data_IF_712897042738
#
_entry.id   IF_712897042738
#
_cell.length_a   1.000
_cell.length_b   1.000
_cell.length_c   1.000
_cell.angle_alpha   90.00
_cell.angle_beta   90.00
_cell.angle_gamma   90.00
#
_symmetry.space_group_name_H-M   'P 1'
#
loop_
_entity.id
_entity.type
_entity.pdbx_description
1 polymer ?
#
# COMPACT_ATOMS: atom_id res chain seq x y z
N UNK A 1 15.75 9.71 8.04
CA UNK A 1 14.16 10.28 7.65
C UNK A 1 14.77 11.12 6.19
N UNK A 2 14.18 11.23 4.84
CA UNK A 2 13.77 12.36 4.46
C UNK A 2 13.41 13.96 4.58
N UNK A 3 13.98 14.77 4.01
CA UNK A 3 13.36 16.08 4.44
C UNK A 3 12.09 16.13 2.70
N UNK A 4 11.04 16.77 2.95
CA UNK A 4 9.95 17.29 2.01
C UNK A 4 10.81 18.06 0.97
N UNK A 5 11.64 18.70 1.24
CA UNK A 5 12.17 19.66 0.05
C UNK A 5 13.21 18.20 -1.13
N UNK A 6 14.03 17.12 -0.15
CA UNK A 6 14.24 16.30 -0.86
C UNK A 6 13.63 14.93 -1.58
N UNK A 7 12.20 14.94 -0.80
CA UNK A 7 11.35 14.18 -1.38
C UNK A 7 10.78 15.06 -2.55
N UNK A 8 10.47 16.14 -2.38
CA UNK A 8 10.34 17.12 -4.15
C UNK A 8 10.95 17.13 -4.99
N UNK A 9 12.42 17.10 -5.12
CA UNK A 9 13.12 16.55 -5.80
C UNK A 9 13.42 15.46 -6.26
N UNK A 10 13.35 14.04 -5.51
CA UNK A 10 13.30 13.34 -6.24
C UNK A 10 11.91 12.76 -7.10
N UNK A 11 11.06 13.61 -7.15
CA UNK A 11 9.71 13.79 -7.80
C UNK A 11 9.06 14.84 -8.20
N UNK A 12 10.11 15.47 -9.00
CA UNK A 12 10.37 16.50 -9.39
C UNK A 12 9.65 16.55 -10.67
N UNK A 13 9.84 15.32 -11.68
CA UNK A 13 8.89 14.80 -13.00
C UNK A 13 7.53 14.70 -12.52
N UNK A 14 6.64 14.46 -11.19
CA UNK A 14 5.28 14.66 -11.39
C UNK A 14 4.89 15.42 -10.63
N UNK A 15 5.21 16.63 -10.36
CA UNK A 15 4.71 17.49 -9.94
C UNK A 15 3.90 18.54 -11.14
N UNK A 16 2.41 18.39 -10.05
CA UNK A 16 1.03 18.99 -11.20
C UNK A 16 0.91 18.04 -12.11
N UNK A 17 1.33 16.85 -12.02
CA UNK A 17 0.96 15.79 -13.50
C UNK A 17 -0.01 14.53 -12.51
N UNK A 18 -0.93 14.40 -13.10
CA UNK A 18 -2.44 13.66 -12.56
C UNK A 18 -2.13 12.33 -12.27
N UNK A 19 -1.88 11.54 -11.15
CA UNK A 19 -1.89 10.70 -10.59
C UNK A 19 -3.31 9.93 -11.35
N UNK A 20 -2.60 8.20 -11.01
CA UNK A 20 -3.62 7.74 -11.12
C UNK A 20 -4.72 7.21 -10.01
N UNK A 21 -6.22 7.23 -10.33
CA UNK A 21 -7.25 6.11 -9.43
C UNK A 21 -7.24 5.29 -8.59
N UNK A 22 -6.85 4.97 -7.31
CA UNK A 22 -7.13 3.81 -6.88
C UNK A 22 -8.16 3.87 -5.97
N UNK A 23 -8.47 2.64 -5.37
CA UNK A 23 -9.43 2.84 -4.04
C UNK A 23 -8.55 2.74 -3.03
N UNK A 24 -8.94 3.45 -1.79
CA UNK A 24 -7.71 3.46 -0.42
C UNK A 24 -9.19 3.77 0.57
N UNK A 25 -9.21 2.36 1.56
CA UNK A 25 -9.69 2.32 2.79
C UNK A 25 -11.68 2.73 2.20
N UNK A 26 -11.83 1.92 1.33
CA UNK A 26 -13.11 1.90 0.64
C UNK A 26 -13.65 3.09 -0.24
N UNK A 27 -12.43 4.30 -0.56
CA UNK A 27 -13.13 5.47 -1.35
C UNK A 27 -12.39 5.22 -2.22
N UNK A 28 -13.28 5.20 -3.24
CA UNK A 28 -12.31 5.33 -5.03
C UNK A 28 -12.30 6.48 -5.55
N UNK A 29 -10.81 6.27 -6.30
CA UNK A 29 -10.98 7.85 -6.93
C UNK A 29 -9.41 8.91 -6.51
N UNK A 30 -8.61 8.11 -5.27
CA UNK A 30 -7.98 8.69 -4.68
C UNK A 30 -6.93 8.20 -5.51
N UNK A 31 -6.19 9.69 -5.34
CA UNK A 31 -5.02 9.92 -6.74
C UNK A 31 -3.83 9.36 -6.11
N UNK A 32 -3.11 8.99 -6.84
CA UNK A 32 -1.57 8.40 -6.57
C UNK A 32 -0.81 8.53 -7.74
N UNK A 33 0.80 9.06 -7.11
CA UNK A 33 1.34 8.51 -7.85
C UNK A 33 1.96 7.15 -8.42
N UNK A 34 2.27 6.91 -9.94
CA UNK A 34 2.11 6.10 -10.33
C UNK A 34 3.44 5.23 -9.93
N UNK A 35 3.50 4.02 -9.88
CA UNK A 35 4.61 3.42 -9.10
C UNK A 35 4.15 3.39 -7.83
N UNK A 36 3.43 3.72 -6.62
CA UNK A 36 3.47 3.83 -5.35
C UNK A 36 1.94 2.81 -4.80
N UNK A 37 1.23 2.15 -5.85
CA UNK A 37 -0.02 1.92 -5.74
C UNK A 37 0.36 0.70 -4.59
N UNK A 38 1.27 -0.01 -4.40
CA UNK A 38 1.68 -1.17 -3.58
C UNK A 38 1.53 -0.65 -1.87
N UNK A 39 2.37 0.82 -2.26
CA UNK A 39 3.04 1.87 -0.95
C UNK A 39 1.64 1.62 -0.42
N UNK A 40 0.76 2.37 -0.64
CA UNK A 40 -0.80 3.00 -0.38
C UNK A 40 -1.88 1.36 -0.12
N UNK A 41 -1.59 0.17 -0.65
CA UNK A 41 -2.24 -0.94 -0.51
C UNK A 41 -1.47 -1.52 0.91
N UNK A 42 -0.37 -1.29 0.66
CA UNK A 42 0.14 -1.56 2.53
C UNK A 42 -0.24 -1.01 3.29
N UNK A 43 -0.54 0.91 2.89
CA UNK A 43 -0.88 1.42 4.05
C UNK A 43 -2.41 1.51 4.44
N UNK A 44 -3.22 0.63 3.65
CA UNK A 44 -4.57 0.11 3.88
C UNK A 44 -4.72 -0.98 4.58
N UNK A 45 -3.88 -2.20 4.15
CA UNK A 45 -3.92 -3.08 5.13
C UNK A 45 -4.00 -3.26 6.31
N UNK A 46 -2.67 -2.07 6.88
CA UNK A 46 -1.76 -1.89 7.29
C UNK A 46 -2.63 -1.49 8.81
N UNK A 47 -3.13 -0.34 8.20
CA UNK A 47 -4.36 0.57 9.21
C UNK A 47 -5.50 -0.60 9.12
N UNK A 48 -6.29 -1.80 8.30
CA UNK A 48 -7.31 -2.26 8.26
C UNK A 48 -6.65 -3.59 9.40
N UNK A 49 -5.61 -4.17 9.66
CA UNK A 49 -4.74 -5.19 10.37
C UNK A 49 -4.70 -4.02 11.94
N UNK A 50 -4.70 -3.09 11.90
CA UNK A 50 -4.46 -2.77 13.36
C UNK A 50 -5.73 -1.96 13.73
N UNK A 51 -7.05 -2.64 13.28
CA UNK A 51 -8.24 -1.86 13.29
C UNK A 51 -9.14 -0.91 12.79
N UNK A 52 -8.18 0.04 12.13
CA UNK A 52 -8.73 1.09 11.64
C UNK A 52 -10.08 0.55 10.71
N UNK A 53 -10.77 1.57 10.59
CA UNK A 53 -12.38 1.14 9.46
C UNK A 53 -12.12 1.87 8.09
N UNK A 54 -13.13 1.66 7.38
CA UNK A 54 -13.32 2.59 6.21
C UNK A 54 -13.42 3.35 6.35
N UNK A 55 -12.77 4.21 5.24
CA UNK A 55 -12.41 6.10 5.26
C UNK A 55 -13.65 6.97 5.01
N UNK A 56 -13.88 7.78 5.33
CA UNK A 56 -15.63 8.72 5.44
C UNK A 56 -14.68 9.80 4.42
N UNK A 57 -13.69 9.81 4.30
CA UNK A 57 -12.76 10.57 3.65
C UNK A 57 -11.43 10.42 3.11
N UNK A 58 -10.94 11.04 2.00
CA UNK A 58 -9.60 11.06 1.79
C UNK A 58 -9.36 11.95 1.05
N UNK A 59 -8.49 13.39 1.32
CA UNK A 59 -7.64 14.67 0.43
C UNK A 59 -6.74 13.85 -0.11
N UNK A 60 -6.54 13.48 -1.43
CA UNK A 60 -5.23 13.41 -2.19
C UNK A 60 -4.65 13.97 -2.99
N UNK A 61 -5.42 14.92 -3.74
CA UNK A 61 -5.19 15.36 -4.75
C UNK A 61 -4.82 17.28 -4.15
N UNK A 62 -4.06 18.22 -5.08
CA UNK A 62 -4.80 19.56 -4.68
C UNK A 62 -4.17 20.33 -6.19
N UNK A 63 -5.47 20.89 -6.66
CA UNK A 63 -5.31 22.06 -8.02
C UNK A 63 -4.26 22.81 -8.09
N UNK A 64 -3.65 22.32 -9.11
CA UNK A 64 -2.23 23.32 -9.39
C UNK A 64 -2.64 24.74 -9.85
N UNK A 65 -1.88 26.21 -9.82
CA UNK A 65 -0.87 26.54 -9.00
C UNK A 65 -0.72 26.47 -7.82
N UNK A 66 -2.15 25.73 -6.80
CA UNK A 66 -1.82 26.13 -5.31
C UNK A 66 -0.81 25.56 -4.78
N UNK A 67 -0.53 26.34 -3.80
CA UNK A 67 0.51 25.99 -2.68
C UNK A 67 0.00 26.06 -0.92
N UNK A 68 1.33 25.31 -0.64
CA UNK A 68 0.98 25.58 1.10
C UNK A 68 0.70 26.56 1.50
N UNK A 69 -0.44 26.81 2.56
CA UNK A 69 -0.81 28.42 3.30
C UNK A 69 -0.87 29.40 2.59
N UNK A 70 -1.93 29.61 1.44
CA UNK A 70 -2.13 30.49 0.49
C UNK A 70 -1.19 30.84 -0.85
N UNK A 71 -0.11 30.48 -0.82
CA UNK A 71 1.08 30.68 -1.18
C UNK A 71 0.89 29.83 -2.88
N UNK A 72 1.38 30.40 -3.90
CA UNK A 72 1.73 29.70 -5.12
C UNK A 72 2.79 28.66 -5.15
N UNK A 73 2.91 27.42 -5.61
CA UNK A 73 3.28 26.32 -6.01
C UNK A 73 4.64 26.58 -6.68
N UNK A 74 5.77 26.87 -7.10
CA UNK A 74 7.06 27.06 -7.48
C UNK A 74 7.57 26.16 -8.39
N UNK A 75 8.33 26.54 -9.86
CA UNK A 75 8.82 25.65 -10.79
C UNK A 75 10.31 25.04 -10.14
N UNK A 76 10.38 25.79 -9.14
CA UNK A 76 11.25 24.86 -8.13
C UNK A 76 11.22 24.10 -6.95
N UNK A 77 9.56 23.95 -6.66
CA UNK A 77 9.05 22.97 -5.26
C UNK A 77 8.86 23.36 -4.93
N UNK A 78 9.05 25.04 -4.48
CA UNK A 78 9.10 25.67 -3.16
C UNK A 78 7.48 25.70 -3.21
N UNK A 79 7.11 25.84 -1.56
CA UNK A 79 5.63 25.96 -1.64
C UNK A 79 4.58 25.20 -2.00
N UNK A 80 5.17 23.63 -2.67
CA UNK A 80 4.23 22.96 -3.08
C UNK A 80 3.89 21.98 -2.25
N UNK A 81 2.55 21.57 -1.91
CA UNK A 81 2.23 20.74 -0.90
C UNK A 81 2.41 19.28 -1.62
N UNK A 82 2.59 17.65 -1.05
CA UNK A 82 3.13 16.70 -1.68
C UNK A 82 1.84 16.08 -2.37
N UNK A 83 0.55 16.76 -2.14
CA UNK A 83 -0.23 16.55 -2.55
C UNK A 83 -0.48 17.02 -4.04
N UNK A 84 0.15 17.69 -4.70
CA UNK A 84 0.62 18.23 -5.95
C UNK A 84 1.30 17.25 -6.80
N UNK A 85 1.68 16.08 -5.89
CA UNK A 85 2.43 15.21 -6.58
C UNK A 85 1.72 13.92 -6.35
N UNK A 86 0.61 13.58 -5.78
CA UNK A 86 -0.12 12.54 -5.79
C UNK A 86 0.55 11.65 -4.76
N UNK A 87 1.82 12.35 -3.73
CA UNK A 87 2.43 11.80 -2.72
C UNK A 87 2.09 11.74 -1.42
N UNK A 88 0.65 12.32 -1.55
CA UNK A 88 0.44 12.31 0.41
C UNK A 88 -1.32 12.46 0.21
N UNK A 89 -1.81 11.69 1.39
CA UNK A 89 -3.29 11.80 1.60
C UNK A 89 -4.11 12.10 3.00
N UNK A 90 -4.68 12.93 3.18
CA UNK A 90 -5.20 13.32 3.91
C UNK A 90 -6.72 12.42 4.36
N UNK A 91 -6.25 10.90 5.12
CA UNK A 91 -7.36 10.11 5.47
C UNK A 91 -8.15 11.19 6.81
N UNK A 92 -9.49 11.02 6.47
CA UNK A 92 -10.66 11.18 6.93
C UNK A 92 -9.88 12.63 7.87
N UNK A 93 -9.76 14.10 7.37
CA UNK A 93 -9.53 15.37 7.82
C UNK A 93 -10.83 15.77 8.50
N UNK A 94 -11.32 16.73 9.44
CA UNK A 94 -12.09 16.93 9.73
C UNK A 94 -13.03 17.87 9.23
N UNK A 95 -14.90 16.55 9.06
CA UNK A 95 -15.90 17.46 9.18
C UNK A 95 -17.08 17.34 10.36
N UNK A 96 -16.72 16.10 10.84
CA UNK A 96 -17.43 16.53 11.82
C UNK A 96 -16.81 15.17 13.13
N UNK A 97 -16.61 15.48 14.03
CA UNK A 97 -15.74 14.41 15.19
C UNK A 97 -15.64 13.06 14.95
N UNK A 98 -14.73 12.61 15.52
CA UNK A 98 -14.48 11.29 16.69
C UNK A 98 -13.33 11.32 17.19
N UNK A 99 -13.76 10.73 18.47
CA UNK A 99 -12.98 10.81 20.45
C UNK A 99 -11.98 10.12 20.50
N UNK A 100 -10.71 10.00 19.70
CA UNK A 100 -9.83 8.99 20.55
C UNK A 100 -8.91 10.76 20.62
N UNK A 101 -8.62 10.83 21.91
CA UNK A 101 -7.72 11.61 22.79
C UNK A 101 -8.61 12.94 23.03
N UNK A 102 -9.06 13.64 23.99
CA UNK A 102 -9.02 14.71 24.81
C UNK A 102 -7.90 14.93 25.67
N UNK A 103 -7.47 15.56 26.22
CA UNK A 103 -6.91 17.08 25.75
C UNK A 103 -5.47 17.73 26.91
N UNK A 104 -5.29 18.95 26.36
CA UNK A 104 -5.32 20.39 27.13
C UNK A 104 -5.07 21.60 26.14
N UNK A 105 -5.73 22.65 26.27
CA UNK A 105 -5.86 23.50 25.52
C UNK A 105 -5.44 24.76 27.02
N UNK A 106 -4.16 25.68 26.03
CA UNK A 106 -3.00 26.79 26.95
C UNK A 106 -2.23 26.24 25.49
N UNK A 107 -1.26 27.36 25.93
CA UNK A 107 0.37 27.13 24.76
C UNK A 107 0.74 25.89 24.37
N UNK A 108 -0.38 25.13 24.45
CA UNK A 108 0.17 23.70 23.78
C UNK A 108 -0.76 22.46 23.05
N UNK A 109 -0.11 21.60 21.92
CA UNK A 109 -1.12 21.16 21.39
C UNK A 109 -2.28 20.43 21.32
N UNK A 110 -3.84 20.97 20.31
CA UNK A 110 -4.45 20.53 20.24
C UNK A 110 -4.47 19.46 18.65
N UNK A 111 -4.66 17.82 19.12
CA UNK A 111 -4.45 17.25 18.26
C UNK A 111 -6.37 16.75 17.98
N UNK A 112 -7.07 17.89 17.86
CA UNK A 112 -8.76 17.21 18.29
C UNK A 112 -9.46 16.76 16.50
N UNK A 113 -8.42 16.61 15.91
CA UNK A 113 -8.56 16.40 14.53
C UNK A 113 -8.09 14.46 14.34
N UNK A 114 -6.80 14.23 14.89
CA UNK A 114 -6.39 13.06 14.86
C UNK A 114 -7.57 11.80 15.57
N UNK A 115 -7.56 10.78 14.03
CA UNK A 115 -8.33 9.89 13.91
C UNK A 115 -7.80 7.99 14.38
N UNK A 116 -6.58 8.48 14.17
CA UNK A 116 -5.10 7.17 14.44
C UNK A 116 -4.96 7.33 15.99
N UNK A 117 -4.98 5.48 16.11
CA UNK A 117 -4.34 5.54 17.50
C UNK A 117 -2.65 5.24 17.33
N UNK A 118 -1.79 5.76 18.20
CA UNK A 118 -0.35 5.69 18.19
C UNK A 118 0.13 3.78 17.76
N UNK A 119 -0.65 2.86 18.31
CA UNK A 119 -0.40 2.13 17.48
C UNK A 119 -0.75 1.68 16.09
N UNK A 120 -1.79 2.45 15.41
CA UNK A 120 -1.78 2.55 14.04
C UNK A 120 -0.79 3.24 12.97
N UNK A 121 -0.71 4.27 13.62
CA UNK A 121 0.57 5.14 13.41
C UNK A 121 2.10 4.52 13.64
N UNK A 122 2.30 3.61 14.17
CA UNK A 122 3.56 3.07 14.47
C UNK A 122 3.43 2.14 13.43
N UNK A 123 2.59 1.30 13.30
CA UNK A 123 2.81 -0.03 12.10
C UNK A 123 3.00 0.87 10.67
N UNK A 124 1.99 2.01 10.71
CA UNK A 124 2.20 2.24 9.10
C UNK A 124 3.42 2.49 9.01
N UNK A 125 4.20 3.36 10.38
CA UNK A 125 5.62 3.91 10.00
C UNK A 125 6.41 2.59 9.84
N UNK A 126 5.83 1.64 10.42
CA UNK A 126 7.07 -0.02 10.66
C UNK A 126 7.22 -0.68 9.17
N UNK A 127 6.03 -0.35 8.35
CA UNK A 127 6.31 -0.36 6.84
C UNK A 127 7.73 -0.29 6.51
N UNK A 128 7.98 -1.18 6.07
CA UNK A 128 9.28 -0.98 5.17
C UNK A 128 9.52 -1.39 3.60
N UNK A 129 10.54 -0.77 2.54
CA UNK A 129 10.55 -0.75 1.33
C UNK A 129 11.74 -2.40 1.44
N UNK A 130 11.64 -3.06 0.20
CA UNK A 130 12.56 -4.17 -0.13
C UNK A 130 14.39 -3.77 0.09
N UNK A 131 14.09 -2.65 0.08
CA UNK A 131 15.50 -1.98 0.41
C UNK A 131 15.95 -1.22 2.24
N UNK A 132 15.20 -1.81 2.89
CA UNK A 132 14.98 -1.09 4.23
C UNK A 132 14.26 0.13 4.60
N UNK A 133 14.15 1.26 4.04
CA UNK A 133 13.60 2.45 4.04
C UNK A 133 12.35 2.43 4.56
N UNK A 134 11.59 3.25 5.47
CA UNK A 134 10.80 3.69 5.69
C UNK A 134 9.63 4.76 4.46
N UNK A 135 8.55 3.66 4.09
CA UNK A 135 8.43 4.83 3.16
C UNK A 135 7.29 5.74 3.42
N UNK A 136 6.13 5.33 4.44
CA UNK A 136 5.47 6.53 4.72
C UNK A 136 5.87 7.29 6.43
N UNK A 137 5.54 8.44 6.25
CA UNK A 137 5.63 9.64 7.07
C UNK A 137 4.54 9.99 7.81
N UNK A 138 3.73 10.06 8.89
CA UNK A 138 3.31 11.46 9.43
C UNK A 138 3.58 12.43 10.15
N UNK A 139 2.63 13.03 9.49
CA UNK A 139 3.33 14.58 10.18
C UNK A 139 2.60 15.24 11.38
N UNK A 140 1.30 14.67 11.70
CA UNK A 140 0.21 14.69 12.65
C UNK A 140 1.09 15.16 13.75
N UNK A 141 2.13 14.76 14.43
CA UNK A 141 2.95 14.52 16.09
C UNK A 141 3.34 16.44 16.40
N UNK A 142 4.50 16.60 15.43
CA UNK A 142 5.01 17.78 15.40
C UNK A 142 5.07 19.19 14.07
N UNK A 143 3.75 19.28 13.11
CA UNK A 143 3.43 20.38 12.91
C UNK A 143 1.63 20.71 12.46
N UNK A 144 1.21 19.82 13.41
CA UNK A 144 -0.53 20.23 13.42
C UNK A 144 -1.03 19.43 12.32
N UNK A 145 -0.33 19.24 11.36
CA UNK A 145 -0.84 18.54 9.81
C UNK A 145 -1.74 17.44 10.40
N UNK A 146 -2.41 17.07 11.15
CA UNK A 146 -3.29 16.11 11.78
C UNK A 146 -3.75 15.03 10.12
N UNK A 147 -3.92 13.93 10.56
CA UNK A 147 -4.32 12.84 9.42
C UNK A 147 -3.48 13.14 7.89
N UNK A 148 -2.60 13.98 7.88
CA UNK A 148 -1.44 13.95 6.57
C UNK A 148 -0.65 12.92 6.48
N UNK A 149 -0.93 11.93 5.68
CA UNK A 149 0.14 11.06 5.19
C UNK A 149 0.90 11.13 4.22
N UNK A 150 2.30 11.22 3.70
CA UNK A 150 2.98 11.31 2.74
C UNK A 150 4.27 10.45 2.78
N UNK A 151 4.32 9.64 1.16
CA UNK A 151 5.66 9.32 0.85
C UNK A 151 7.25 9.92 1.08
N UNK A 152 7.79 9.09 1.62
CA UNK A 152 9.33 9.52 1.89
C UNK A 152 10.35 9.01 1.58
N UNK A 153 10.05 8.47 0.87
CA UNK A 153 10.71 7.43 -0.38
C UNK A 153 11.34 8.08 -1.76
N UNK A 154 12.54 7.94 -2.50
CA UNK A 154 12.74 8.20 -4.06
C UNK A 154 11.46 7.31 -4.90
N UNK A 155 11.50 7.64 -6.13
CA UNK A 155 10.57 6.13 -7.10
C UNK A 155 11.46 4.94 -7.12
N UNK A 156 12.47 5.02 -7.30
CA UNK A 156 13.46 3.89 -7.15
C UNK A 156 13.65 2.77 -5.58
N UNK A 157 12.55 3.21 -4.76
CA UNK A 157 12.42 2.43 -3.53
C UNK A 157 11.04 2.45 -3.03
N UNK A 158 9.82 2.00 -3.88
CA UNK A 158 8.96 2.01 -4.21
C UNK A 158 8.46 0.76 -3.70
N UNK A 159 8.85 -0.34 -4.00
CA UNK A 159 8.74 -1.95 -3.42
C UNK A 159 8.52 -1.99 -2.30
N UNK A 160 7.45 -2.65 -2.00
CA UNK A 160 6.95 -2.83 -0.17
C UNK A 160 7.93 -4.17 -0.35
N UNK A 161 8.29 -4.08 1.33
CA UNK A 161 9.15 -5.27 1.74
C UNK A 161 7.61 -5.99 2.45
N UNK A 162 6.90 -6.86 2.19
CA UNK A 162 5.53 -7.21 2.42
C UNK A 162 5.58 -7.94 4.06
N UNK A 163 6.71 -8.93 4.00
CA UNK A 163 6.95 -9.38 5.44
C UNK A 163 6.99 -8.43 6.66
N UNK A 164 6.85 -6.82 6.11
CA UNK A 164 6.85 -6.01 7.43
C UNK A 164 5.69 -5.31 7.49
N UNK A 165 4.88 -5.72 6.50
CA UNK A 165 3.14 -5.46 6.93
C UNK A 165 2.24 -6.33 7.92
N UNK A 166 1.56 -6.14 8.79
CA UNK A 166 0.71 -6.84 9.10
C UNK A 166 -0.59 -7.57 8.39
N UNK A 167 -0.77 -8.71 8.74
CA UNK A 167 -1.86 -9.70 8.12
C UNK A 167 -1.20 -9.69 6.73
N UNK A 168 0.06 -9.12 6.18
CA UNK A 168 0.53 -9.39 4.89
C UNK A 168 -0.36 -10.28 3.98
N UNK A 169 -1.03 -10.33 3.20
CA UNK A 169 -1.58 -10.59 1.89
C UNK A 169 -1.34 -9.79 0.52
N UNK A 170 -0.11 -9.82 -0.27
CA UNK A 170 0.34 -8.56 -1.26
C UNK A 170 -1.05 -9.21 -2.44
N UNK A 171 -1.35 -7.61 -2.61
CA UNK A 171 -3.19 -7.87 -3.73
C UNK A 171 -2.70 -8.86 -4.79
N UNK A 172 -3.43 -9.53 -5.30
CA UNK A 172 -3.23 -10.24 -6.24
C UNK A 172 -3.04 -9.15 -7.60
N UNK A 173 -1.55 -9.39 -8.19
CA UNK A 173 -1.56 -9.39 -9.56
C UNK A 173 -2.74 -8.80 -10.77
N UNK A 174 -3.20 -7.62 -10.97
CA UNK A 174 -4.12 -7.86 -12.21
C UNK A 174 -4.37 -8.86 -13.20
N UNK A 175 -5.27 -9.90 -13.40
CA UNK A 175 -5.47 -11.35 -13.99
C UNK A 175 -5.02 -10.92 -15.61
N UNK A 176 -4.03 -10.72 -15.70
CA UNK A 176 -3.53 -11.15 -17.63
C UNK A 176 -2.07 -11.30 -17.67
N UNK A 177 -1.74 -12.75 -18.00
CA UNK A 177 -0.34 -12.77 -18.42
C UNK A 177 0.80 -12.59 -17.71
N UNK A 178 1.05 -13.22 -16.78
CA UNK A 178 2.57 -13.33 -15.91
C UNK A 178 2.88 -14.21 -16.25
N UNK A 179 4.04 -14.07 -17.45
CA UNK A 179 5.17 -15.14 -17.85
C UNK A 179 5.90 -14.06 -16.93
N UNK A 180 6.11 -14.61 -15.31
CA UNK A 180 7.32 -14.49 -15.24
C UNK A 180 8.64 -15.38 -15.17
N UNK A 181 9.69 -14.81 -15.13
CA UNK A 181 11.10 -15.72 -15.47
C UNK A 181 11.89 -14.96 -14.27
N UNK A 182 13.57 -15.65 -14.51
CA UNK A 182 14.35 -15.14 -14.05
C UNK A 182 14.61 -13.89 -14.39
N UNK A 183 14.76 -13.27 -13.46
CA UNK A 183 15.07 -11.20 -13.81
C UNK A 183 14.28 -10.20 -13.79
N UNK A 184 13.28 -11.20 -13.43
CA UNK A 184 12.08 -10.07 -13.75
C UNK A 184 11.44 -9.79 -11.90
N UNK A 185 11.37 -8.56 -12.07
CA UNK A 185 11.16 -7.36 -10.75
C UNK A 185 9.63 -7.06 -10.42
N UNK A 186 9.77 -6.79 -9.24
CA UNK A 186 8.16 -6.23 -8.67
C UNK A 186 7.21 -7.22 -8.53
N UNK A 187 5.97 -6.31 -8.14
CA UNK A 187 4.91 -7.01 -7.27
C UNK A 187 5.07 -8.39 -7.26
N UNK A 188 4.15 -8.55 -9.15
CA UNK A 188 3.85 -9.57 -9.50
C UNK A 188 5.12 -10.92 -8.92
N UNK A 189 5.90 -10.72 -8.40
CA UNK A 189 7.25 -11.65 -8.07
C UNK A 189 7.25 -11.75 -6.61
N UNK A 190 7.09 -10.66 -6.28
CA UNK A 190 6.91 -10.61 -4.63
C UNK A 190 5.23 -11.64 -4.35
N UNK A 191 4.46 -11.13 -5.05
CA UNK A 191 3.14 -12.43 -5.13
C UNK A 191 3.05 -14.04 -4.83
N UNK A 192 3.89 -13.94 -6.23
CA UNK A 192 4.57 -15.63 -6.46
C UNK A 192 5.29 -15.70 -5.49
N UNK A 193 6.54 -15.41 -4.98
CA UNK A 193 6.89 -15.88 -4.48
C UNK A 193 6.46 -16.48 -2.57
N UNK A 194 5.54 -15.33 -2.22
CA UNK A 194 4.80 -15.19 -0.71
C UNK A 194 3.58 -16.77 -1.00
N UNK A 195 3.22 -17.20 -2.51
CA UNK A 195 2.48 -18.34 -2.93
C UNK A 195 3.47 -19.62 -2.66
N UNK A 196 4.74 -19.39 -3.04
CA UNK A 196 6.13 -20.67 -2.95
C UNK A 196 6.15 -20.43 -1.37
N UNK A 197 6.35 -19.97 -0.94
CA UNK A 197 6.76 -19.87 0.76
C UNK A 197 5.11 -20.31 1.51
N UNK A 198 3.65 -20.18 0.89
CA UNK A 198 3.00 -20.61 1.79
C UNK A 198 2.86 -21.84 1.23
N UNK A 199 2.97 -22.47 0.19
CA UNK A 199 3.21 -23.87 -0.33
C UNK A 199 3.98 -24.36 0.69
N UNK A 200 5.09 -24.21 0.66
CA UNK A 200 6.65 -24.38 0.90
C UNK A 200 7.44 -22.85 1.96
N UNK A 201 7.16 -23.06 3.27
CA UNK A 201 7.97 -22.33 4.22
C UNK A 201 9.43 -22.06 4.06
N UNK A 202 9.83 -23.15 3.45
CA UNK A 202 11.31 -23.49 3.27
C UNK A 202 11.95 -22.92 1.55
N UNK A 203 11.20 -22.84 1.19
CA UNK A 203 11.27 -22.77 -0.51
C UNK A 203 12.04 -21.66 -1.06
N UNK A 204 12.14 -20.39 0.01
CA UNK A 204 12.91 -19.00 -0.07
C UNK A 204 14.01 -19.04 1.28
N UNK A 205 14.65 -19.76 1.20
CA UNK A 205 15.45 -19.45 2.59
C UNK A 205 16.42 -18.14 2.91
N UNK A 206 16.72 -17.89 1.61
CA UNK A 206 17.79 -16.75 1.62
C UNK A 206 17.38 -15.48 1.71
N UNK A 207 16.23 -15.11 0.58
CA UNK A 207 15.88 -13.82 0.39
C UNK A 207 14.37 -13.45 0.39
N UNK A 208 13.55 -14.87 0.81
CA UNK A 208 11.87 -14.58 1.16
C UNK A 208 11.10 -14.36 -0.35
N UNK A 209 10.17 -13.21 0.20
CA UNK A 209 9.77 -12.54 -0.53
C UNK A 209 10.09 -11.40 -0.91
N UNK A 210 10.98 -11.00 -1.87
CA UNK A 210 11.71 -10.30 -2.18
C UNK A 210 11.42 -9.03 -3.53
N UNK A 211 10.80 -9.56 -4.12
CA UNK A 211 10.25 -9.11 -4.89
C UNK A 211 11.66 -9.01 -6.54
N UNK A 212 12.15 -9.98 -6.38
CA UNK A 212 13.83 -10.09 -7.08
C UNK A 212 13.13 -11.90 -7.64
N UNK A 213 12.95 -12.02 -8.95
CA UNK A 213 12.74 -13.17 -9.52
C UNK A 213 14.71 -14.05 -10.01
N UNK A 214 14.83 -14.10 -8.67
CA UNK A 214 16.67 -14.34 -8.53
C UNK A 214 16.89 -16.15 -9.30
N UNK A 215 18.06 -16.34 -8.62
CA UNK A 215 17.90 -17.84 -9.01
C UNK A 215 17.45 -18.86 -7.93
N UNK A 216 17.31 -18.37 -6.81
CA UNK A 216 16.13 -18.71 -5.68
C UNK A 216 14.84 -19.34 -5.86
N UNK A 217 13.92 -18.19 -6.27
CA UNK A 217 13.04 -18.12 -6.84
C UNK A 217 13.01 -18.93 -8.20
N UNK A 218 13.78 -18.74 -9.31
CA UNK A 218 13.67 -19.64 -10.18
C UNK A 218 13.46 -21.40 -9.42
N UNK A 219 14.69 -21.86 -8.80
CA UNK A 219 15.06 -22.83 -8.14
C UNK A 219 13.49 -23.89 -7.37
N UNK A 220 12.79 -22.55 -7.23
CA UNK A 220 11.51 -23.05 -6.10
C UNK A 220 10.12 -23.05 -7.04
N UNK A 221 10.32 -22.67 -7.71
CA UNK A 221 9.18 -22.28 -8.92
C UNK A 221 9.60 -24.20 -9.61
N UNK A 222 10.75 -24.37 -10.04
CA UNK A 222 10.55 -25.70 -10.82
C UNK A 222 10.27 -26.65 -9.79
N UNK A 223 11.03 -26.78 -8.20
CA UNK A 223 10.63 -27.36 -7.58
C UNK A 223 8.98 -27.80 -7.05
N UNK A 224 7.88 -26.46 -6.91
CA UNK A 224 6.71 -26.37 -7.20
C UNK A 224 6.31 -27.30 -8.80
N UNK A 225 6.92 -26.84 -9.87
CA UNK A 225 6.29 -27.53 -10.75
C UNK A 225 6.43 -29.16 -10.38
N UNK A 226 7.68 -29.51 -10.26
CA UNK A 226 8.02 -30.98 -10.41
C UNK A 226 6.99 -31.84 -9.66
N UNK A 227 6.59 -31.17 -7.62
CA UNK A 227 5.67 -31.30 -7.05
C UNK A 227 4.20 -31.62 -7.50
N UNK A 228 3.54 -31.10 -8.80
CA UNK A 228 2.76 -30.69 -9.06
C UNK A 228 2.49 -31.31 -10.72
N UNK A 229 3.50 -32.24 -11.27
CA UNK A 229 4.18 -33.00 -12.15
C UNK A 229 3.04 -32.23 -13.67
N UNK A 230 4.52 -30.87 -13.29
CA UNK A 230 4.12 -29.67 -14.49
C UNK A 230 5.48 -29.75 -15.11
N UNK A 231 5.67 -29.37 -16.14
CA UNK A 231 7.22 -28.96 -16.94
C UNK A 231 8.11 -28.40 -15.93
N UNK A 232 8.78 -28.68 -15.49
CA UNK A 232 9.97 -27.89 -14.81
C UNK A 232 11.21 -26.59 -15.64
N UNK A 233 10.43 -25.88 -16.00
CA UNK A 233 10.65 -24.73 -16.42
C UNK A 233 11.31 -23.95 -16.24
N UNK A 234 10.75 -23.57 -14.80
CA UNK A 234 11.38 -22.07 -13.92
C UNK A 234 11.46 -20.71 -14.37
N UNK A 235 9.83 -21.28 -15.10
CA UNK A 235 9.23 -19.54 -15.37
C UNK A 235 7.35 -20.59 -14.88
N UNK A 236 7.12 -19.04 -14.25
CA UNK A 236 5.71 -19.14 -13.96
C UNK A 236 4.76 -18.68 -14.99
N UNK A 237 4.45 -19.92 -15.90
CA UNK A 237 3.73 -19.63 -16.48
C UNK A 237 1.70 -19.56 -16.24
N UNK A 238 0.86 -19.52 -16.82
CA UNK A 238 -0.21 -19.32 -16.67
C UNK A 238 -0.93 -20.66 -15.78
N UNK A 239 -0.29 -21.97 -16.14
CA UNK A 239 -0.87 -22.95 -15.36
C UNK A 239 -0.02 -22.98 -13.92
N UNK A 240 0.97 -22.26 -13.96
CA UNK A 240 2.07 -22.74 -12.53
C UNK A 240 1.12 -21.32 -11.68
N UNK A 241 1.13 -20.30 -12.19
CA UNK A 241 0.38 -19.19 -11.60
C UNK A 241 -0.92 -19.67 -11.27
N UNK A 242 -1.87 -20.27 -11.96
CA UNK A 242 -3.09 -20.90 -11.32
C UNK A 242 -2.87 -21.57 -10.35
N UNK A 243 -2.07 -22.20 -9.98
CA UNK A 243 -1.74 -23.47 -9.20
C UNK A 243 -1.15 -22.61 -7.52
N UNK A 244 -0.21 -21.34 -7.99
CA UNK A 244 0.26 -20.47 -7.08
C UNK A 244 -1.18 -20.39 -6.34
N UNK A 245 -1.93 -19.42 -7.08
CA UNK A 245 -3.10 -19.11 -6.27
C UNK A 245 -3.69 -19.93 -5.18
N UNK A 246 -3.97 -20.95 -5.49
CA UNK A 246 -4.85 -21.83 -4.31
C UNK A 246 -3.87 -22.18 -3.08
N UNK A 247 -2.72 -21.40 -3.07
CA UNK A 247 -2.00 -20.96 -1.69
C UNK A 247 -2.10 -19.86 -1.69
N UNK A 248 -2.49 -18.77 -1.57
CA UNK A 248 -2.88 -17.39 -1.20
C UNK A 248 -3.33 -17.89 0.50
N UNK A 249 -2.79 -17.38 1.46
CA UNK A 249 -3.57 -17.64 2.98
C UNK A 249 -4.88 -17.49 2.85
N UNK A 250 -5.55 -18.24 3.39
CA UNK A 250 -6.69 -19.03 3.74
C UNK A 250 -7.24 -17.67 4.50
N UNK A 251 -8.00 -16.78 4.33
CA UNK A 251 -8.93 -15.36 4.79
C UNK A 251 -9.91 -16.58 5.79
N UNK A 252 -9.60 -17.25 6.83
CA UNK A 252 -11.05 -17.19 7.77
C UNK A 252 -12.23 -16.04 7.75
N UNK A 253 -13.22 -16.29 7.43
CA UNK A 253 -13.99 -16.97 6.56
C UNK A 253 -15.35 -15.66 5.87
N UNK A 254 -16.01 -16.64 4.92
CA UNK A 254 -17.21 -15.85 4.48
C UNK A 254 -18.07 -15.07 5.36
N UNK A 255 -17.85 -14.89 6.58
CA UNK A 255 -19.39 -14.10 7.14
C UNK A 255 -19.17 -12.35 7.30
N UNK A 256 -18.10 -11.94 6.41
CA UNK A 256 -18.36 -10.68 5.85
C UNK A 256 -19.52 -10.74 4.59
N UNK A 257 -21.07 -11.02 4.90
CA UNK A 257 -21.84 -11.00 3.52
C UNK A 257 -21.78 -9.30 3.04
N UNK A 258 -21.61 -9.16 1.88
CA UNK A 258 -22.19 -8.18 1.52
C UNK A 258 -23.66 -7.57 1.85
N UNK A 259 -23.03 -6.53 2.37
CA UNK A 259 -25.33 -6.18 2.52
C UNK A 259 -25.37 -5.95 1.26
N UNK A 260 -25.78 -5.93 0.51
CA UNK A 260 -26.31 -5.54 -0.93
C UNK A 260 -27.57 -6.67 -1.66
N UNK A 261 -27.53 -7.65 -1.80
CA UNK A 261 -28.02 -9.17 -2.21
C UNK A 261 -29.52 -9.50 -1.38
N UNK A 262 -30.86 -8.27 -1.71
CA UNK A 262 -31.44 -9.10 -1.58
C UNK A 262 -31.98 -10.38 -2.28
N UNK A 263 -31.91 -11.26 -1.79
CA UNK A 263 -32.67 -12.54 -2.16
C UNK A 263 -34.12 -12.52 -1.64
N UNK A 264 -34.97 -11.83 -2.49
CA UNK A 264 -36.40 -12.44 -2.64
C UNK A 264 -36.86 -13.74 -2.81
N UNK A 265 -36.71 -14.44 -1.27
CA UNK A 265 -37.38 -16.17 -1.39
C UNK A 265 -38.94 -15.82 -1.84
N UNK A 266 -39.75 -16.67 -3.14
CA UNK A 266 -40.48 -16.48 -3.15
C UNK A 266 -41.05 -18.01 -2.60
N UNK A 267 -42.43 -17.95 -2.44
CA UNK A 267 -42.99 -19.13 -1.61
C UNK A 267 -43.59 -20.37 -2.54
N UNK A 268 -42.55 -21.35 -3.22
CA UNK A 268 -43.43 -22.26 -3.48
C UNK A 268 -44.32 -23.32 -2.96
N UNK A 269 -45.62 -23.29 -3.20
CA UNK A 269 -46.69 -24.28 -2.70
C UNK A 269 -47.76 -23.88 -4.08
#
# INVERSE_FOLDING_TARGET
MATTTQVRRWWAHRRCQRGIPITLLGRHGVLVAPGTEQLWRAFEQTLLATGYGLASNIGSHRNCPAGIGGKTCEPSGKNCSLHNYDLAADVDPWAFGNPHFRRRFGNGWDFSDIKFTEEQVRAVEAIRTTQGSQPFRWLGWAIGDTMHWQINVPPSDVEVDWGTVPDADPPEPEKGDEVLKRGDRGHAVTWMQQRLLNWNPDSLPRFGADGDFGAETETAVVRFQQAHDLDPTGVIGSITATLLHDYAPTTVPADVLRVGDTVRLEPGG
#
